data_IF_373963592366
#
_entry.id   IF_373963592366
#
_cell.length_a   1.000
_cell.length_b   1.000
_cell.length_c   1.000
_cell.angle_alpha   90.00
_cell.angle_beta   90.00
_cell.angle_gamma   90.00
#
_symmetry.space_group_name_H-M   'P 1'
#
loop_
_entity.id
_entity.type
_entity.pdbx_description
1 polymer ?
#
# COMPACT_ATOMS: atom_id res chain seq x y z
N UNK A 1 -8.74 0.77 -22.50
CA UNK A 1 -7.12 1.70 -22.33
C UNK A 1 -6.81 1.57 -21.10
N UNK A 2 -5.31 0.55 -21.17
CA UNK A 2 -5.00 0.88 -19.52
C UNK A 2 -4.83 1.91 -19.09
N UNK A 3 -4.80 3.08 -19.25
CA UNK A 3 -4.78 4.46 -19.03
C UNK A 3 -6.20 4.63 -18.31
N UNK A 4 -7.29 4.55 -19.07
CA UNK A 4 -8.72 5.29 -18.84
C UNK A 4 -8.65 4.73 -17.73
N UNK A 5 -8.42 4.46 -16.28
CA UNK A 5 -9.00 3.73 -15.03
C UNK A 5 -8.02 4.68 -14.61
N UNK A 6 -6.40 5.18 -14.74
CA UNK A 6 -5.76 5.90 -13.43
C UNK A 6 -6.17 7.57 -13.62
N UNK A 7 -6.98 7.47 -11.97
CA UNK A 7 -7.23 8.11 -11.74
C UNK A 7 -6.36 9.44 -10.55
N UNK A 8 -6.74 10.51 -10.44
CA UNK A 8 -6.22 11.50 -9.33
C UNK A 8 -7.26 11.09 -8.08
N UNK A 9 -6.86 10.82 -6.90
CA UNK A 9 -7.79 10.81 -5.38
C UNK A 9 -6.73 11.29 -4.38
N UNK A 10 -7.50 12.10 -4.00
CA UNK A 10 -7.53 12.63 -2.38
C UNK A 10 -7.63 11.77 -1.25
N UNK A 11 -6.55 11.32 -0.89
CA UNK A 11 -6.54 10.25 0.45
C UNK A 11 -6.56 11.02 1.58
N UNK A 12 -7.80 10.58 2.39
CA UNK A 12 -7.50 11.80 3.37
C UNK A 12 -6.76 11.06 4.67
N UNK A 13 -6.33 11.36 5.85
CA UNK A 13 -5.57 11.07 6.73
C UNK A 13 -6.02 9.64 7.36
N UNK A 14 -5.53 8.99 7.94
CA UNK A 14 -6.36 7.40 8.67
C UNK A 14 -5.42 6.75 9.77
N UNK A 15 -5.86 6.58 11.19
CA UNK A 15 -5.44 6.04 11.82
C UNK A 15 -5.22 4.67 11.61
N UNK A 16 -4.16 3.77 11.59
CA UNK A 16 -3.63 2.55 11.09
C UNK A 16 -3.13 1.90 12.60
N UNK A 17 -3.41 0.72 12.62
CA UNK A 17 -3.04 -0.54 13.82
C UNK A 17 -1.39 -1.19 12.34
N UNK A 18 -0.69 -0.88 12.49
CA UNK A 18 0.59 -1.43 11.66
C UNK A 18 1.93 -2.31 12.37
N UNK A 19 1.94 -3.48 11.73
CA UNK A 19 2.83 -4.30 11.83
C UNK A 19 3.71 -4.61 11.18
N UNK A 20 5.28 -4.44 11.12
CA UNK A 20 7.02 -3.74 10.53
C UNK A 20 7.23 -5.78 10.56
N UNK A 21 7.45 -5.94 9.34
CA UNK A 21 8.06 -7.19 8.72
C UNK A 21 9.16 -6.84 8.03
N UNK A 22 10.35 -7.77 8.37
CA UNK A 22 11.06 -7.62 7.41
C UNK A 22 11.39 -8.52 6.00
N UNK A 23 11.83 -8.18 5.32
CA UNK A 23 11.99 -8.37 3.61
C UNK A 23 13.37 -9.02 2.91
N UNK A 24 13.73 -9.45 1.67
CA UNK A 24 14.81 -9.54 1.57
C UNK A 24 14.90 -8.48 -0.02
N UNK A 25 13.53 -8.15 -0.17
CA UNK A 25 13.43 -7.14 -1.13
C UNK A 25 12.23 -6.78 -1.95
N UNK A 26 12.21 -6.14 -3.07
CA UNK A 26 10.58 -5.26 -2.92
C UNK A 26 10.07 -6.33 -3.70
N UNK A 27 10.76 -7.80 -4.29
CA UNK A 27 9.95 -8.71 -5.50
C UNK A 27 8.12 -9.38 -4.32
N UNK A 28 7.97 -9.36 -5.39
CA UNK A 28 6.67 -10.27 -4.91
C UNK A 28 6.85 -11.60 -4.03
N UNK A 29 7.25 -12.44 -4.48
CA UNK A 29 8.10 -13.33 -3.66
C UNK A 29 8.74 -12.85 -2.56
N UNK A 30 9.10 -11.86 -2.42
CA UNK A 30 9.89 -11.48 -0.96
C UNK A 30 8.74 -10.83 0.21
N UNK A 31 8.24 -10.23 -0.48
CA UNK A 31 7.33 -9.68 0.37
C UNK A 31 5.46 -10.08 0.57
N UNK A 32 5.25 -10.98 -0.34
CA UNK A 32 3.94 -12.02 0.17
C UNK A 32 3.81 -12.79 1.46
N UNK A 33 5.27 -13.64 1.83
CA UNK A 33 5.67 -14.07 2.99
C UNK A 33 5.47 -13.26 4.10
N UNK A 34 5.96 -12.31 3.80
CA UNK A 34 6.37 -11.37 4.72
C UNK A 34 4.51 -10.70 4.97
N UNK A 35 3.51 -10.28 4.22
CA UNK A 35 2.50 -10.20 4.10
C UNK A 35 1.86 -11.54 4.71
N UNK A 36 1.96 -12.10 4.65
CA UNK A 36 0.83 -13.00 5.17
C UNK A 36 1.72 -13.65 6.65
N UNK A 37 2.96 -13.36 7.15
CA UNK A 37 3.38 -13.38 8.50
C UNK A 37 2.54 -12.61 9.53
N UNK A 38 2.55 -11.28 8.77
CA UNK A 38 1.70 -9.61 9.54
C UNK A 38 0.32 -10.16 9.63
N UNK A 39 -0.16 -10.73 8.94
CA UNK A 39 -1.90 -11.30 8.65
C UNK A 39 -2.19 -12.00 9.75
N UNK A 40 -0.96 -13.13 9.79
CA UNK A 40 -1.47 -14.23 10.91
C UNK A 40 -1.28 -13.60 12.29
N UNK A 41 -0.51 -12.70 12.67
CA UNK A 41 -0.09 -11.64 13.86
C UNK A 41 -1.78 -10.55 14.38
N UNK A 42 -1.94 -9.92 12.88
CA UNK A 42 -3.25 -9.68 13.01
C UNK A 42 -4.46 -10.24 13.73
N UNK A 43 -4.33 -11.65 13.26
CA UNK A 43 -5.43 -12.27 13.60
C UNK A 43 -6.04 -12.87 15.32
N UNK A 44 -4.20 -12.66 15.38
CA UNK A 44 -3.65 -13.41 16.66
C UNK A 44 -4.49 -12.33 17.90
N UNK A 45 -4.26 -10.95 17.29
CA UNK A 45 -4.34 -9.85 18.42
C UNK A 45 -6.15 -9.72 18.30
N UNK A 46 -6.87 -9.99 17.06
CA UNK A 46 -8.50 -9.91 17.04
C UNK A 46 -8.76 -8.41 16.62
N UNK A 47 -7.85 -7.47 16.39
CA UNK A 47 -8.58 -6.14 16.02
C UNK A 47 -9.22 -5.89 15.02
N UNK A 48 -10.18 -4.99 15.45
CA UNK A 48 -11.36 -4.76 14.34
C UNK A 48 -10.63 -3.83 13.41
N UNK A 49 -11.16 -4.00 11.99
CA UNK A 49 -10.57 -2.90 11.05
C UNK A 49 -11.61 -2.09 10.61
N UNK A 50 -11.67 -0.88 9.92
CA UNK A 50 -12.55 -0.55 9.60
C UNK A 50 -12.79 -0.55 7.87
N UNK A 51 -11.45 -0.37 7.52
CA UNK A 51 -11.41 -1.03 5.86
C UNK A 51 -10.19 -2.24 5.89
N UNK A 52 -9.98 -2.40 4.26
CA UNK A 52 -9.00 -3.42 4.13
C UNK A 52 -7.79 -2.92 4.41
N UNK A 53 -6.82 -4.04 4.49
CA UNK A 53 -5.13 -4.06 4.71
C UNK A 53 -4.76 -3.33 4.18
N UNK A 54 -3.41 -2.30 4.06
CA UNK A 54 -2.60 -1.31 3.54
C UNK A 54 -1.61 -1.97 3.76
N UNK A 55 -0.73 -2.17 2.44
CA UNK A 55 1.11 -2.78 2.38
C UNK A 55 1.61 -1.48 2.19
N UNK A 56 2.48 -0.95 2.63
CA UNK A 56 3.38 0.01 2.63
C UNK A 56 4.65 -0.37 2.81
N UNK A 57 5.96 0.46 2.45
CA UNK A 57 7.13 0.45 2.71
C UNK A 57 7.85 1.18 3.67
N UNK A 58 8.43 0.57 4.38
CA UNK A 58 9.20 1.92 5.03
C UNK A 58 10.56 2.25 4.63
N UNK A 59 11.62 2.96 5.66
CA UNK A 59 12.65 3.02 4.99
C UNK A 59 13.81 1.75 4.85
N UNK A 60 14.78 1.68 4.45
CA UNK A 60 15.82 0.22 4.63
C UNK A 60 16.81 0.70 4.92
N UNK A 61 17.76 0.27 5.56
CA UNK A 61 18.79 0.10 4.92
C UNK A 61 19.91 -1.40 4.88
N UNK A 62 21.03 -1.16 4.16
CA UNK A 62 21.24 -2.54 3.44
C UNK A 62 20.22 -3.10 2.46
N UNK A 63 20.58 -4.48 2.40
CA UNK A 63 19.58 -5.25 1.46
C UNK A 63 18.05 -5.82 1.82
N UNK A 64 18.07 -5.53 3.29
CA UNK A 64 16.76 -5.88 4.09
C UNK A 64 15.68 -4.66 3.83
N UNK A 65 14.57 -4.89 3.48
CA UNK A 65 13.60 -3.36 3.27
C UNK A 65 12.60 -4.01 4.21
N UNK A 66 12.05 -3.22 4.87
CA UNK A 66 10.69 -2.93 6.24
C UNK A 66 8.96 -2.81 5.44
N UNK A 67 8.41 -3.94 4.84
CA UNK A 67 6.91 -4.39 4.95
C UNK A 67 5.78 -3.64 6.21
N UNK A 68 5.38 -2.99 6.09
CA UNK A 68 4.75 -2.42 6.95
C UNK A 68 2.94 -3.09 6.31
N UNK A 69 2.19 -3.87 7.13
CA UNK A 69 0.94 -4.85 6.58
C UNK A 69 0.19 -3.46 8.12
N UNK A 70 -0.81 -2.54 7.41
CA UNK A 70 -1.71 -2.13 8.17
C UNK A 70 -2.89 -2.13 8.04
N UNK A 71 -3.97 -2.17 9.32
CA UNK A 71 -5.27 -2.20 9.02
C UNK A 71 -5.76 -0.88 9.90
N UNK A 72 -6.97 -0.22 8.87
CA UNK A 72 -7.28 0.95 9.38
C UNK A 72 -8.32 0.65 10.35
N UNK A 73 -8.18 1.63 11.50
CA UNK A 73 -9.14 1.46 13.12
C UNK A 73 -9.55 2.64 13.16
N UNK A 74 -10.54 2.82 13.68
CA UNK A 74 -11.73 4.10 14.23
C UNK A 74 -10.66 4.74 14.95
N UNK A 75 -10.29 4.07 15.96
CA UNK A 75 -9.49 4.89 16.95
C UNK A 75 -8.18 3.92 17.71
N UNK A 76 -7.48 4.31 18.62
CA UNK A 76 -6.42 3.88 18.73
C UNK A 76 -6.21 2.37 19.67
N UNK A 77 -5.82 1.49 19.59
CA UNK A 77 -6.31 0.29 20.76
C UNK A 77 -5.46 1.02 21.80
N UNK A 78 -5.99 0.23 23.39
CA UNK A 78 -5.25 0.32 24.51
C UNK A 78 -4.06 0.38 24.84
N UNK A 79 -3.94 -0.99 24.12
CA UNK A 79 -2.37 -1.82 24.13
C UNK A 79 -2.29 -2.41 22.63
N UNK A 80 -0.70 -2.55 22.83
CA UNK A 80 -0.63 -2.97 21.21
C UNK A 80 1.14 -3.94 21.79
N UNK A 81 1.19 -4.98 21.43
CA UNK A 81 2.50 -5.81 21.41
C UNK A 81 3.52 -4.88 20.78
N UNK A 82 4.97 -5.27 20.72
CA UNK A 82 6.18 -4.37 20.66
C UNK A 82 6.21 -4.65 19.04
N UNK A 83 5.75 -5.44 18.40
CA UNK A 83 6.47 -5.34 17.03
C UNK A 83 4.82 -4.77 16.12
N UNK A 84 4.03 -3.92 17.07
CA UNK A 84 2.99 -3.33 16.34
C UNK A 84 3.01 -1.37 16.38
N UNK A 85 2.25 -0.95 16.10
CA UNK A 85 2.01 0.37 16.36
C UNK A 85 0.67 0.92 15.59
N UNK A 86 0.41 2.14 16.29
CA UNK A 86 -0.63 2.89 16.15
C UNK A 86 -0.01 4.21 15.13
N UNK A 87 -0.12 4.14 14.23
CA UNK A 87 0.43 4.90 12.66
C UNK A 87 -0.89 5.65 12.46
N UNK A 88 -0.75 7.14 12.05
CA UNK A 88 -1.34 8.28 11.15
C UNK A 88 -0.66 8.58 10.34
N UNK A 89 -1.49 7.84 9.24
CA UNK A 89 -0.92 8.09 7.55
C UNK A 89 -1.75 9.18 6.82
N UNK A 90 -0.56 10.02 6.86
CA UNK A 90 -1.51 11.17 6.15
C UNK A 90 -1.75 11.54 4.77
N UNK A 91 -2.73 12.61 4.98
CA UNK A 91 -3.71 12.76 3.43
C UNK A 91 -2.41 13.27 2.62
N UNK A 92 -3.20 12.52 1.40
CA UNK A 92 -1.69 12.71 0.15
C UNK A 92 -2.64 12.90 -0.92
N UNK A 93 -2.43 13.64 -2.17
CA UNK A 93 -3.08 13.39 -3.56
C UNK A 93 -2.05 12.00 -3.87
N UNK A 94 -3.00 11.17 -4.81
CA UNK A 94 -2.10 9.84 -5.48
C UNK A 94 -2.81 9.67 -6.74
N UNK A 95 -1.94 8.80 -7.75
CA UNK A 95 -2.53 8.56 -8.81
C UNK A 95 -2.87 6.87 -8.54
N UNK A 96 -4.26 6.58 -8.91
CA UNK A 96 -4.35 5.95 -8.38
C UNK A 96 -4.91 4.34 -10.13
N UNK A 97 -5.10 3.70 -9.31
CA UNK A 97 -5.24 2.76 -10.15
C UNK A 97 -5.97 1.18 -9.98
N UNK A 98 -7.17 0.46 -10.11
CA UNK A 98 -7.48 -0.61 -9.53
C UNK A 98 -7.57 -1.69 -10.59
N UNK A 99 -6.56 -3.02 -9.95
CA UNK A 99 -5.97 -4.17 -10.95
C UNK A 99 -6.83 -5.05 -10.06
N UNK A 100 -6.82 -6.42 -10.87
CA UNK A 100 -7.24 -7.24 -10.37
C UNK A 100 -6.07 -8.64 -10.96
N UNK A 101 -6.09 -9.60 -10.09
CA UNK A 101 -4.72 -10.92 -10.67
C UNK A 101 -3.74 -11.34 -9.60
N UNK A 102 -3.18 -12.24 -9.89
CA UNK A 102 -2.19 -12.54 -9.00
C UNK A 102 -1.39 -10.84 -9.30
N UNK A 103 -0.82 -10.98 -7.78
CA UNK A 103 0.56 -10.15 -7.49
C UNK A 103 1.37 -10.05 -8.13
N UNK A 104 1.95 -11.06 -8.50
CA UNK A 104 3.63 -10.55 -9.10
C UNK A 104 3.44 -10.03 -10.59
N UNK A 105 2.21 -10.19 -11.56
CA UNK A 105 1.81 -9.70 -12.68
C UNK A 105 1.27 -8.47 -12.43
N UNK A 106 0.62 -8.04 -11.53
CA UNK A 106 -0.16 -6.92 -11.21
C UNK A 106 1.27 -5.98 -10.90
N UNK A 107 1.71 -5.77 -9.81
CA UNK A 107 2.44 -4.97 -9.14
C UNK A 107 3.50 -4.39 -10.10
N UNK A 108 4.47 -4.92 -10.98
CA UNK A 108 5.26 -4.58 -11.75
C UNK A 108 4.57 -3.27 -12.90
N UNK A 109 3.70 -3.97 -13.25
CA UNK A 109 3.20 -3.30 -14.33
C UNK A 109 2.16 -2.32 -14.23
N UNK A 110 1.25 -2.22 -13.24
CA UNK A 110 0.47 -1.25 -12.88
C UNK A 110 1.60 0.04 -12.13
N UNK A 111 2.69 -0.25 -11.16
CA UNK A 111 3.48 0.85 -11.17
C UNK A 111 4.08 1.41 -12.38
N UNK A 112 4.69 1.18 -12.99
CA UNK A 112 5.01 1.26 -14.58
C UNK A 112 4.25 2.22 -14.82
N UNK A 113 2.74 1.64 -15.00
CA UNK A 113 2.27 2.71 -15.75
C UNK A 113 1.83 3.52 -15.04
N UNK A 114 1.54 4.12 -13.89
CA UNK A 114 0.89 4.85 -12.93
C UNK A 114 2.02 5.86 -12.82
N UNK A 115 3.68 5.83 -13.07
CA UNK A 115 4.77 6.64 -12.99
C UNK A 115 4.61 7.39 -14.15
N UNK A 116 4.41 6.19 -15.30
CA UNK A 116 4.28 6.87 -16.50
C UNK A 116 3.25 8.05 -16.60
N UNK A 117 2.00 7.99 -16.36
CA UNK A 117 0.90 8.89 -16.17
C UNK A 117 1.26 9.97 -15.75
N UNK A 118 1.79 9.57 -14.63
CA UNK A 118 1.98 10.44 -13.40
C UNK A 118 3.01 11.96 -14.11
N UNK A 119 3.91 11.11 -14.33
CA UNK A 119 5.02 11.95 -15.55
C UNK A 119 4.20 13.26 -17.02
N UNK A 120 3.34 12.04 -17.72
CA UNK A 120 3.00 12.70 -18.69
C UNK A 120 2.44 14.28 -18.63
N UNK A 121 1.57 13.76 -17.08
CA UNK A 121 0.85 15.17 -16.43
C UNK A 121 1.58 15.80 -15.90
N UNK A 122 2.88 16.26 -15.56
CA UNK A 122 3.63 16.85 -15.04
C UNK A 122 3.89 16.60 -13.08
N UNK A 123 3.32 15.51 -13.19
CA UNK A 123 3.20 15.33 -11.61
C UNK A 123 4.78 14.22 -11.11
N UNK A 124 5.38 14.69 -10.51
CA UNK A 124 6.66 13.95 -9.08
C UNK A 124 5.69 13.17 -8.31
N UNK A 125 6.55 11.97 -8.81
CA UNK A 125 5.62 11.33 -7.32
C UNK A 125 6.74 11.06 -6.16
N UNK A 126 6.45 11.02 -5.34
CA UNK A 126 6.47 11.01 -3.95
C UNK A 126 6.30 9.83 -3.24
N UNK A 127 7.65 9.32 -2.31
CA UNK A 127 7.65 8.38 -1.05
C UNK A 127 7.04 7.19 -2.04
N UNK A 128 6.57 6.24 -1.03
CA UNK A 128 6.42 4.66 -1.06
C UNK A 128 5.11 5.05 -1.73
N UNK A 129 4.38 4.29 -2.56
CA UNK A 129 3.10 3.82 -2.55
C UNK A 129 2.30 2.98 -1.42
N UNK A 130 0.84 3.11 -1.80
CA UNK A 130 0.48 2.39 -0.92
C UNK A 130 -0.50 1.41 -1.53
N UNK A 131 -0.28 -0.44 -1.30
CA UNK A 131 -1.16 -0.94 -1.81
C UNK A 131 -2.47 -1.58 -1.17
N UNK A 132 -3.79 -1.00 -1.48
CA UNK A 132 -5.11 -1.68 -0.78
C UNK A 132 -5.34 -2.85 -1.51
N UNK A 133 -5.34 -3.64 -0.65
CA UNK A 133 -6.17 -5.11 -0.59
C UNK A 133 -7.05 -5.39 -0.55
N UNK A 134 -8.04 -4.72 -1.70
CA UNK A 134 -9.54 -4.36 -1.20
C UNK A 134 -10.21 -6.46 -0.80
N UNK A 135 -9.73 -7.14 -1.06
CA UNK A 135 -10.59 -8.26 -0.94
C UNK A 135 -9.89 -8.76 -0.75
N UNK A 136 -10.02 -9.58 0.70
CA UNK A 136 -9.13 -10.92 1.21
C UNK A 136 -9.11 -12.16 0.39
N UNK A 137 -8.30 -12.94 0.31
CA UNK A 137 -8.23 -14.09 -0.28
C UNK A 137 -7.21 -15.17 0.75
N UNK A 138 -7.87 -15.96 1.34
CA UNK A 138 -7.73 -16.87 2.00
C UNK A 138 -6.83 -17.76 1.51
N UNK A 139 -7.14 -18.55 0.46
CA UNK A 139 -6.30 -19.48 -0.04
C UNK A 139 -5.63 -18.90 -1.48
N UNK A 140 -4.28 -19.43 -1.65
CA UNK A 140 -3.28 -18.83 -2.16
C UNK A 140 -4.22 -19.37 -4.06
N UNK A 141 -4.49 -20.59 -4.13
CA UNK A 141 -5.50 -20.80 -5.21
C UNK A 141 -6.10 -19.92 -5.84
N UNK A 142 -7.12 -18.54 -5.21
CA UNK A 142 -7.66 -17.82 -5.66
C UNK A 142 -6.91 -16.25 -5.58
N UNK A 143 -5.76 -16.62 -6.04
CA UNK A 143 -4.52 -15.24 -6.34
C UNK A 143 -5.17 -14.69 -7.29
N UNK A 144 -5.99 -15.35 -8.68
CA UNK A 144 -6.47 -14.67 -9.34
C UNK A 144 -7.62 -13.67 -9.14
N UNK A 145 -8.30 -13.58 -8.00
CA UNK A 145 -9.49 -12.61 -7.43
C UNK A 145 -8.98 -11.97 -6.88
N UNK A 146 -7.82 -11.90 -6.12
CA UNK A 146 -7.43 -11.00 -6.00
C UNK A 146 -7.46 -9.50 -6.27
N UNK A 147 -8.24 -8.43 -5.70
CA UNK A 147 -8.33 -6.78 -6.35
C UNK A 147 -7.49 -6.10 -5.28
N UNK A 148 -6.66 -5.30 -5.94
CA UNK A 148 -6.00 -3.61 -5.19
C UNK A 148 -6.25 -2.84 -5.89
N UNK A 149 -6.03 -1.95 -4.77
CA UNK A 149 -5.87 -0.64 -5.40
C UNK A 149 -4.27 -0.09 -5.00
N UNK A 150 -3.77 0.69 -5.89
CA UNK A 150 -2.47 1.30 -5.92
C UNK A 150 -2.13 2.40 -5.68
N UNK A 151 -1.83 3.15 -4.88
CA UNK A 151 -1.86 4.87 -4.76
C UNK A 151 -0.83 5.37 -4.52
N UNK A 152 -0.34 5.65 -5.75
CA UNK A 152 1.15 6.51 -5.65
C UNK A 152 0.90 7.76 -5.76
N UNK A 153 1.81 8.11 -4.31
CA UNK A 153 1.50 9.64 -3.95
C UNK A 153 2.48 10.41 -4.97
N UNK A 154 1.54 11.64 -5.07
CA UNK A 154 2.70 12.73 -5.80
C UNK A 154 2.31 14.38 -5.51
N UNK A 155 3.65 14.94 -5.74
CA UNK A 155 3.33 16.36 -5.76
C UNK A 155 3.14 17.03 -6.66
N UNK A 156 2.65 18.10 -7.10
CA UNK A 156 2.54 19.20 -7.97
C UNK A 156 3.34 19.84 -8.40
N UNK A 157 3.97 20.09 -9.44
CA UNK A 157 5.17 21.06 -9.51
C UNK A 157 4.59 21.93 -8.85
N UNK A 158 6.12 23.31 -8.44
CA UNK A 158 5.75 23.91 -7.86
C UNK A 158 5.54 24.80 -8.14
N UNK A 159 3.83 25.10 -8.63
CA UNK A 159 2.87 25.77 -9.48
C UNK A 159 2.68 27.48 -9.07
N UNK A 160 3.57 27.85 -8.23
CA UNK A 160 3.67 29.14 -8.04
C UNK A 160 4.13 29.73 -9.51
N UNK A 161 4.75 28.82 -10.02
CA UNK A 161 5.04 28.89 -11.53
C UNK A 161 4.28 28.98 -12.32
N UNK A 162 3.84 28.18 -12.06
CA UNK A 162 2.86 27.79 -13.50
C UNK A 162 1.68 28.94 -13.23
N UNK A 163 1.54 29.21 -12.44
CA UNK A 163 0.79 30.97 -11.87
C UNK A 163 1.12 31.66 -13.04
#
# INVERSE_FOLDING_TARGET
MPADDIMVKKIPAMGVVAIATPAAGFETKDVVPAVNRSRVQFDQLGIKGTGPFIVFFGDHEGQDITVYLALPVAEPPAELPAQAAYLVLPEVEAVTAVRNGPAASIFPAVYHDLIQWASAHGYQTSGPGRDVWINEVDDVSEVDQQVFEIQLPFTRPATGQAG
#
